data_IF_677480668694
#
_entry.id   IF_677480668694
#
_cell.length_a   1.000
_cell.length_b   1.000
_cell.length_c   1.000
_cell.angle_alpha   90.00
_cell.angle_beta   90.00
_cell.angle_gamma   90.00
#
_symmetry.space_group_name_H-M   'P 1'
#
loop_
_entity.id
_entity.type
_entity.pdbx_description
1 polymer ?
#
# COMPACT_ATOMS: atom_id res chain seq x y z
N UNK A 1 21.27 11.72 -29.37
CA UNK A 1 19.76 11.18 -29.55
C UNK A 1 19.35 10.10 -30.43
N UNK A 2 19.30 9.03 -31.13
CA UNK A 2 19.50 8.03 -32.87
C UNK A 2 18.34 7.15 -32.06
N UNK A 3 17.07 7.70 -32.49
CA UNK A 3 16.01 6.71 -32.87
C UNK A 3 16.12 5.79 -33.60
N UNK A 4 16.14 4.05 -33.58
CA UNK A 4 16.05 3.29 -34.56
C UNK A 4 14.24 2.77 -34.57
N UNK A 5 14.21 2.60 -36.07
CA UNK A 5 13.34 2.14 -36.72
C UNK A 5 12.28 0.81 -35.88
N UNK A 6 11.16 0.98 -36.26
CA UNK A 6 10.30 0.12 -36.08
C UNK A 6 10.21 -1.28 -37.28
N UNK A 7 10.58 -2.26 -37.18
CA UNK A 7 10.45 -3.45 -37.77
C UNK A 7 8.78 -4.11 -37.73
N UNK A 8 8.43 -3.67 -38.88
CA UNK A 8 6.65 -4.27 -39.33
C UNK A 8 7.12 -5.88 -39.44
N UNK A 9 6.24 -6.67 -39.46
CA UNK A 9 6.63 -7.88 -39.32
C UNK A 9 5.40 -7.89 -41.08
N UNK A 10 6.12 -8.80 -42.43
CA UNK A 10 5.51 -8.67 -43.63
C UNK A 10 4.63 -9.90 -43.61
N UNK A 11 3.30 -9.44 -44.33
CA UNK A 11 2.50 -10.44 -44.42
C UNK A 11 2.94 -11.68 -45.79
N UNK A 12 3.32 -12.53 -45.18
CA UNK A 12 3.16 -14.11 -46.39
C UNK A 12 2.81 -15.20 -45.91
N UNK A 13 2.60 -16.49 -45.47
CA UNK A 13 2.29 -17.86 -45.55
C UNK A 13 1.32 -18.52 -45.19
N UNK A 14 0.53 -18.45 -46.63
CA UNK A 14 -0.88 -19.27 -47.46
C UNK A 14 -0.51 -20.55 -46.77
N UNK A 15 -0.54 -21.76 -46.54
CA UNK A 15 -0.87 -22.63 -46.56
C UNK A 15 -0.98 -23.45 -46.04
N UNK A 16 -2.67 -24.44 -45.37
CA UNK A 16 -2.93 -25.54 -45.32
C UNK A 16 -4.61 -25.85 -44.71
N UNK A 17 -5.16 -25.54 -45.14
CA UNK A 17 -6.06 -26.44 -44.94
C UNK A 17 -6.58 -27.63 -45.33
N UNK A 18 -6.20 -28.38 -44.10
CA UNK A 18 -7.02 -29.41 -43.91
C UNK A 18 -8.65 -30.14 -43.08
N UNK A 19 -9.61 -30.52 -43.65
CA UNK A 19 -10.75 -30.77 -42.78
C UNK A 19 -10.90 -32.05 -42.60
N UNK A 20 -10.72 -31.97 -41.30
CA UNK A 20 -10.77 -33.56 -40.77
C UNK A 20 -11.80 -33.65 -39.60
N UNK A 21 -13.26 -33.95 -40.32
CA UNK A 21 -14.62 -34.49 -38.91
C UNK A 21 -13.95 -35.65 -39.04
N UNK A 22 -14.32 -35.16 -37.51
CA UNK A 22 -14.39 -36.48 -36.62
C UNK A 22 -15.59 -35.76 -35.22
N UNK A 23 -16.77 -36.68 -35.64
CA UNK A 23 -18.04 -37.02 -35.00
C UNK A 23 -17.70 -37.77 -33.47
N UNK A 24 -18.59 -37.24 -32.38
CA UNK A 24 -19.12 -38.31 -31.58
C UNK A 24 -17.96 -38.64 -30.50
N UNK A 25 -18.02 -37.87 -28.89
CA UNK A 25 -18.34 -38.17 -27.93
C UNK A 25 -17.56 -37.39 -26.66
N UNK A 26 -18.25 -36.63 -26.36
CA UNK A 26 -17.98 -35.67 -25.31
C UNK A 26 -18.31 -36.46 -23.84
N UNK A 27 -17.51 -36.67 -23.01
CA UNK A 27 -17.83 -37.19 -21.49
C UNK A 27 -18.59 -35.71 -21.10
N UNK A 28 -19.65 -35.94 -20.80
CA UNK A 28 -20.82 -34.49 -20.18
C UNK A 28 -19.77 -34.61 -19.21
N UNK A 29 -19.06 -33.71 -18.81
CA UNK A 29 -18.75 -32.85 -17.71
C UNK A 29 -19.51 -32.21 -17.18
N UNK A 30 -20.23 -32.96 -16.56
CA UNK A 30 -21.87 -31.68 -15.39
C UNK A 30 -20.75 -30.30 -15.21
N UNK A 31 -20.16 -29.18 -15.49
CA UNK A 31 -20.12 -28.55 -15.27
C UNK A 31 -21.09 -27.90 -14.02
N UNK A 32 -21.28 -28.17 -12.97
CA UNK A 32 -22.31 -27.50 -11.58
C UNK A 32 -22.04 -25.86 -12.10
N UNK A 33 -22.81 -25.39 -12.62
CA UNK A 33 -22.31 -24.00 -12.69
C UNK A 33 -21.61 -23.58 -10.89
N UNK A 34 -20.51 -23.47 -10.58
CA UNK A 34 -19.78 -22.50 -9.60
C UNK A 34 -20.43 -20.89 -9.31
N UNK A 35 -21.88 -21.16 -8.94
CA UNK A 35 -22.05 -19.96 -8.54
C UNK A 35 -21.29 -18.86 -7.99
N UNK A 36 -20.18 -18.37 -8.87
CA UNK A 36 -18.83 -17.40 -8.61
C UNK A 36 -19.57 -16.16 -7.91
N UNK A 37 -20.60 -15.09 -7.91
CA UNK A 37 -21.18 -14.30 -7.99
C UNK A 37 -22.33 -14.21 -6.55
N UNK A 38 -22.41 -15.07 -6.13
CA UNK A 38 -23.11 -15.41 -4.67
C UNK A 38 -22.18 -15.48 -3.42
N UNK A 39 -21.34 -14.20 -2.40
CA UNK A 39 -20.98 -14.22 -1.47
C UNK A 39 -22.02 -15.24 -0.71
N UNK A 40 -21.49 -16.06 0.06
CA UNK A 40 -21.96 -17.08 1.34
C UNK A 40 -22.35 -16.22 2.20
N UNK A 41 -22.75 -16.57 3.20
CA UNK A 41 -23.62 -15.97 4.57
C UNK A 41 -21.99 -16.29 5.35
N UNK A 42 -21.68 -17.16 5.61
CA UNK A 42 -20.97 -17.28 6.35
C UNK A 42 -18.98 -16.09 5.38
N UNK A 43 -18.93 -15.84 4.19
CA UNK A 43 -18.25 -15.00 4.06
C UNK A 43 -18.82 -13.54 4.38
N UNK A 44 -19.81 -13.43 4.40
CA UNK A 44 -20.41 -12.18 4.75
C UNK A 44 -19.90 -12.12 6.52
N UNK A 45 -20.21 -13.13 6.91
CA UNK A 45 -20.50 -12.94 8.62
C UNK A 45 -18.75 -12.20 8.93
N UNK A 46 -17.51 -13.61 8.12
CA UNK A 46 -16.17 -12.91 7.86
C UNK A 46 -15.52 -11.30 7.50
N UNK A 47 -16.05 -10.67 6.81
CA UNK A 47 -16.19 -9.80 6.22
C UNK A 47 -16.78 -8.72 7.37
N UNK A 48 -17.92 -8.78 7.69
CA UNK A 48 -18.21 -8.38 9.08
C UNK A 48 -17.35 -7.88 9.83
N UNK A 49 -16.72 -8.98 10.43
CA UNK A 49 -15.63 -9.30 11.53
C UNK A 49 -14.25 -8.76 11.29
N UNK A 50 -13.84 -8.65 9.85
CA UNK A 50 -13.17 -7.73 9.27
C UNK A 50 -13.16 -6.55 9.27
N UNK A 51 -14.19 -5.97 8.71
CA UNK A 51 -14.65 -4.58 9.15
C UNK A 51 -14.35 -3.70 10.42
N UNK A 52 -15.30 -5.13 11.56
CA UNK A 52 -15.46 -3.77 13.10
C UNK A 52 -13.85 -4.24 14.08
N UNK A 53 -13.08 -5.01 13.27
CA UNK A 53 -11.72 -5.19 13.27
C UNK A 53 -10.90 -3.77 12.96
N UNK A 54 -10.59 -3.89 11.69
CA UNK A 54 -10.38 -2.38 10.89
C UNK A 54 -11.02 -1.19 11.47
N UNK A 55 -12.20 -0.78 11.98
CA UNK A 55 -12.69 0.05 12.34
C UNK A 55 -12.20 -0.05 13.96
N UNK A 56 -11.70 -0.74 14.71
CA UNK A 56 -11.44 -0.82 15.93
C UNK A 56 -9.99 -0.54 16.04
N UNK A 57 -9.75 0.07 15.22
CA UNK A 57 -7.99 0.69 14.87
C UNK A 57 -7.44 1.78 15.12
N UNK A 58 -6.91 2.24 16.90
CA UNK A 58 -6.54 3.25 17.08
C UNK A 58 -5.64 3.95 16.39
N UNK A 59 -5.11 4.98 16.29
CA UNK A 59 -4.09 5.61 15.55
C UNK A 59 -3.88 6.45 16.10
N UNK A 60 -2.68 6.29 17.04
CA UNK A 60 -1.91 7.45 18.45
C UNK A 60 -1.06 7.67 17.47
N UNK A 61 -0.89 9.57 17.27
CA UNK A 61 -0.32 10.24 17.27
C UNK A 61 0.85 10.90 18.29
N UNK A 62 2.19 10.80 17.88
CA UNK A 62 3.24 10.88 18.43
C UNK A 62 3.56 12.50 18.41
N UNK A 63 3.69 13.49 19.64
CA UNK A 63 3.55 15.07 19.25
C UNK A 63 5.17 15.53 18.78
N UNK A 64 6.12 14.65 19.16
CA UNK A 64 7.15 14.95 18.85
C UNK A 64 7.94 14.75 16.82
N UNK A 65 7.33 13.71 16.76
CA UNK A 65 7.60 13.37 15.44
C UNK A 65 6.45 13.60 14.63
N UNK A 66 5.49 13.91 14.73
CA UNK A 66 4.00 13.53 14.22
C UNK A 66 3.93 12.75 13.35
N UNK A 67 4.23 11.19 14.05
CA UNK A 67 4.14 9.95 13.19
C UNK A 67 2.57 9.41 13.70
N UNK A 68 1.88 9.13 13.10
CA UNK A 68 0.68 8.16 13.54
C UNK A 68 1.49 6.70 13.42
N UNK A 69 1.20 5.72 14.54
CA UNK A 69 1.25 4.70 14.34
C UNK A 69 0.25 3.99 14.83
N UNK A 70 -0.12 2.77 14.09
CA UNK A 70 -1.18 2.17 14.59
C UNK A 70 -0.49 0.97 15.97
N UNK A 71 -1.85 1.53 17.00
CA UNK A 71 -2.47 0.89 18.22
C UNK A 71 -0.88 1.09 19.33
N UNK A 72 -0.64 2.54 18.78
CA UNK A 72 0.96 2.94 19.89
C UNK A 72 0.59 3.16 21.23
N UNK A 73 1.24 2.76 22.14
CA UNK A 73 1.22 2.92 23.84
C UNK A 73 2.05 4.24 23.59
N UNK A 74 1.05 5.53 24.06
CA UNK A 74 2.25 6.55 24.66
C UNK A 74 2.38 6.46 26.20
N UNK A 75 3.75 6.72 26.31
CA UNK A 75 4.57 6.35 28.05
C UNK A 75 4.87 7.76 28.39
N UNK A 76 4.15 8.78 29.13
CA UNK A 76 4.05 10.07 29.31
C UNK A 76 4.61 11.05 28.28
N UNK A 77 3.27 10.61 27.61
CA UNK A 77 2.77 11.91 26.52
C UNK A 77 3.84 11.54 25.38
N UNK A 78 5.18 10.71 24.87
CA UNK A 78 5.85 10.08 24.36
C UNK A 78 5.94 9.22 23.90
N UNK A 79 6.04 8.32 22.49
CA UNK A 79 6.28 7.43 21.98
C UNK A 79 7.29 6.27 22.77
N UNK A 80 7.56 5.15 22.49
CA UNK A 80 8.71 4.35 22.68
C UNK A 80 9.91 4.66 21.95
N UNK A 81 9.86 5.17 20.74
CA UNK A 81 11.10 5.63 20.07
C UNK A 81 11.09 6.97 20.47
N UNK A 82 10.68 7.92 21.05
CA UNK A 82 10.83 8.91 21.63
C UNK A 82 11.51 9.04 23.19
N UNK A 83 11.11 8.39 23.68
CA UNK A 83 11.64 8.17 25.14
C UNK A 83 13.26 7.25 25.36
N UNK A 84 13.37 6.23 24.14
CA UNK A 84 14.75 5.32 23.62
C UNK A 84 15.49 6.78 23.62
N UNK A 85 15.22 7.45 22.40
CA UNK A 85 16.16 8.68 21.82
C UNK A 85 16.42 9.50 22.63
N UNK A 86 15.52 10.25 23.25
CA UNK A 86 15.53 11.13 24.76
C UNK A 86 17.05 10.47 25.77
N UNK A 87 16.34 9.41 26.36
CA UNK A 87 17.34 8.41 27.31
C UNK A 87 18.77 8.84 26.55
N UNK A 88 19.18 8.03 25.49
CA UNK A 88 19.95 7.84 24.54
C UNK A 88 21.00 9.80 24.57
N UNK A 89 20.35 10.30 23.85
CA UNK A 89 20.69 11.91 23.44
C UNK A 89 21.13 12.54 25.21
N UNK A 90 20.43 11.84 26.34
CA UNK A 90 20.88 12.88 27.42
C UNK A 90 21.92 12.24 27.93
N UNK A 91 22.62 10.70 27.81
CA UNK A 91 23.32 10.13 28.44
C UNK A 91 24.86 11.00 27.49
N UNK A 92 24.67 11.25 25.95
CA UNK A 92 25.44 11.56 25.45
C UNK A 92 25.92 13.17 25.40
N UNK A 93 24.93 14.00 26.19
CA UNK A 93 24.78 15.66 25.79
C UNK A 93 24.47 16.18 24.40
N UNK A 94 23.63 15.33 23.60
CA UNK A 94 23.29 15.41 22.45
C UNK A 94 21.75 16.67 22.28
N UNK A 95 21.97 18.08 22.56
CA UNK A 95 21.29 19.00 22.34
C UNK A 95 21.44 19.30 20.66
N UNK A 96 20.75 19.93 20.60
CA UNK A 96 19.13 19.78 20.69
C UNK A 96 18.51 18.86 20.19
N UNK A 97 17.26 18.62 20.63
CA UNK A 97 16.34 17.80 19.97
C UNK A 97 15.65 17.57 18.64
N UNK A 98 15.89 16.69 17.88
CA UNK A 98 15.71 16.23 16.43
C UNK A 98 14.25 16.92 16.40
N UNK A 99 13.97 17.71 15.28
CA UNK A 99 12.78 18.29 15.29
C UNK A 99 12.20 19.67 16.54
N UNK A 100 13.03 19.54 17.82
CA UNK A 100 12.75 20.56 18.46
C UNK A 100 13.32 21.92 17.59
N UNK A 101 12.60 23.11 18.52
CA UNK A 101 12.50 24.44 17.90
C UNK A 101 13.82 24.64 18.30
N UNK A 102 14.48 24.10 19.09
CA UNK A 102 15.92 24.79 19.51
C UNK A 102 16.71 23.77 18.46
N UNK A 103 16.65 23.11 17.51
CA UNK A 103 17.34 22.73 16.37
C UNK A 103 17.03 23.79 15.21
N UNK A 104 16.43 24.69 14.86
CA UNK A 104 16.88 25.80 14.02
C UNK A 104 16.94 24.72 12.96
N UNK A 105 15.61 23.73 12.25
CA UNK A 105 15.09 23.02 11.31
C UNK A 105 14.67 23.62 10.00
N UNK A 106 15.15 24.69 10.03
CA UNK A 106 14.58 25.50 8.71
C UNK A 106 14.82 24.57 7.71
N UNK A 107 13.60 24.74 6.93
CA UNK A 107 13.39 23.19 5.69
C UNK A 107 13.60 24.48 4.48
N UNK A 108 13.33 25.53 4.45
CA UNK A 108 13.00 26.58 3.80
C UNK A 108 11.47 26.76 3.53
N UNK A 109 11.54 27.62 2.18
CA UNK A 109 9.98 28.01 2.20
C UNK A 109 9.27 26.86 1.17
N UNK A 110 8.15 26.43 1.31
CA UNK A 110 7.08 25.63 0.31
C UNK A 110 7.05 25.95 -0.61
N UNK A 111 7.97 25.61 -1.97
CA UNK A 111 8.08 25.42 -3.31
C UNK A 111 6.28 25.60 -3.56
N UNK A 112 5.66 26.74 -4.62
CA UNK A 112 4.72 27.07 -5.46
C UNK A 112 3.81 25.81 -5.48
N UNK A 113 4.73 25.32 -6.14
CA UNK A 113 4.31 23.58 -7.04
C UNK A 113 3.91 22.77 -6.02
N UNK A 114 4.51 22.94 -5.04
CA UNK A 114 3.79 21.65 -3.96
C UNK A 114 2.70 22.12 -2.48
N UNK A 115 2.74 23.58 -2.91
CA UNK A 115 0.98 24.44 -2.48
C UNK A 115 -0.21 23.22 -2.40
N UNK A 116 -1.31 23.56 -1.91
CA UNK A 116 -2.83 22.52 -2.47
C UNK A 116 -2.22 21.80 -2.68
N UNK A 117 -1.16 20.43 -2.68
CA UNK A 117 -1.34 19.25 -2.77
C UNK A 117 -2.42 18.82 -2.24
N UNK A 118 -2.97 17.80 -2.74
CA UNK A 118 -4.05 17.06 -1.89
C UNK A 118 -3.38 15.60 -1.29
N UNK A 119 -3.24 14.94 -0.13
CA UNK A 119 -3.39 14.30 0.90
C UNK A 119 -2.26 12.97 -0.43
N UNK A 120 -3.25 12.72 -1.05
CA UNK A 120 -2.82 11.54 -2.37
C UNK A 120 -1.46 11.56 -3.00
N UNK A 121 -1.73 13.06 -3.84
CA UNK A 121 0.02 13.79 -4.27
C UNK A 121 0.71 13.70 -3.71
N UNK A 122 0.74 14.32 -2.66
CA UNK A 122 1.66 14.56 -1.17
C UNK A 122 2.40 12.98 -1.41
N UNK A 123 1.97 12.04 -0.75
CA UNK A 123 1.96 10.35 -0.96
C UNK A 123 2.94 10.10 -1.62
N UNK A 124 2.14 10.39 -3.36
CA UNK A 124 2.81 9.58 -4.55
C UNK A 124 4.85 10.81 -4.57
N UNK A 125 4.06 12.01 -4.40
CA UNK A 125 5.46 12.64 -4.37
C UNK A 125 6.67 11.77 -3.06
N UNK A 126 5.97 11.90 -1.91
CA UNK A 126 7.21 11.48 -0.43
C UNK A 126 7.16 9.80 -0.84
N UNK A 127 6.62 9.32 -1.76
CA UNK A 127 6.62 7.60 -2.42
C UNK A 127 6.24 6.93 -0.61
N UNK A 128 5.28 7.09 -0.70
CA UNK A 128 4.69 6.93 1.29
C UNK A 128 3.39 6.21 0.47
N UNK A 129 3.14 4.51 0.61
CA UNK A 129 2.66 4.00 0.40
C UNK A 129 2.16 2.75 1.90
N UNK A 130 1.17 3.34 2.12
CA UNK A 130 0.25 2.35 3.56
C UNK A 130 0.70 0.81 2.52
N UNK A 131 1.63 -0.15 3.43
CA UNK A 131 1.60 -1.50 3.04
C UNK A 131 0.66 -1.85 4.27
N UNK A 132 -0.24 -2.89 3.84
CA UNK A 132 -0.98 -3.54 4.67
C UNK A 132 -1.37 -5.42 4.10
N UNK A 133 -0.60 -5.93 4.86
CA UNK A 133 -0.29 -7.18 5.06
C UNK A 133 -1.42 -7.68 5.39
N UNK A 134 -2.35 -8.51 4.54
CA UNK A 134 -3.41 -9.70 4.88
C UNK A 134 -2.83 -10.94 4.78
N UNK A 135 -2.86 -11.43 6.16
CA UNK A 135 -2.55 -12.99 5.93
C UNK A 135 -3.84 -13.49 6.09
N UNK A 136 -4.14 -15.11 5.57
CA UNK A 136 -5.31 -15.67 5.49
C UNK A 136 -4.63 -16.54 6.79
N UNK A 137 -5.40 -16.77 7.51
CA UNK A 137 -5.44 -18.45 8.51
C UNK A 137 -5.69 -19.70 7.84
#
# INVERSE_FOLDING_TARGET
>A
MQIRPVIEPSENDEQSHQEIQRNNETPSIQSTPLSSNTISEEERSMLKKFWKKMDSIQYNLCPIYNERILSMTLFNGKCQRCFKEKFSREKENLLPEKFSAENNMDLGEVPEELKGLSEIKKMLIAQIFTVITVYRL
#
